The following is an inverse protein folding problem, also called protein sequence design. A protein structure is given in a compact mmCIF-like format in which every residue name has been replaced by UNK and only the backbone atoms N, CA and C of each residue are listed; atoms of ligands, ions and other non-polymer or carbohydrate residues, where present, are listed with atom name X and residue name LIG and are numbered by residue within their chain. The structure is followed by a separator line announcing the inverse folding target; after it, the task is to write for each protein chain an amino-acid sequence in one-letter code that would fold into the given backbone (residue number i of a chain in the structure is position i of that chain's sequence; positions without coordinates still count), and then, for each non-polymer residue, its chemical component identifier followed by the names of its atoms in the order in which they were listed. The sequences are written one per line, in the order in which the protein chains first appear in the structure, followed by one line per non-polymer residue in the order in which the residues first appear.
data_IF_417090214798
#
_entry.id   IF_417090214798
#
_cell.length_a   1.000
_cell.length_b   1.000
_cell.length_c   1.000
_cell.angle_alpha   90.00
_cell.angle_beta   90.00
_cell.angle_gamma   90.00
#
_symmetry.space_group_name_H-M   'P 1'
#
loop_
_entity.id
_entity.type
_entity.pdbx_description
1 polymer ?
#
# COMPACT_ATOMS: atom_id res chain seq x y z
N UNK A 1 -23.19 2.29 0.11
CA UNK A 1 -22.63 0.78 -0.29
C UNK A 1 -21.39 0.60 0.57
N UNK A 2 -21.11 0.15 2.00
CA UNK A 2 -19.60 0.25 2.54
C UNK A 2 -19.03 -0.65 2.11
N UNK A 3 -17.56 -0.14 1.46
CA UNK A 3 -17.03 -0.71 1.78
C UNK A 3 -15.96 -0.43 3.28
N UNK A 4 -15.66 -1.39 3.69
CA UNK A 4 -15.27 -1.72 5.39
C UNK A 4 -14.06 -0.42 5.42
N UNK A 5 -14.70 0.20 6.35
CA UNK A 5 -13.70 1.67 6.58
C UNK A 5 -12.14 0.69 7.33
N UNK A 6 -10.91 1.24 7.06
CA UNK A 6 -10.06 1.02 7.77
C UNK A 6 -10.22 0.75 8.86
N UNK A 7 -9.91 -0.35 9.47
CA UNK A 7 -9.95 -0.58 10.94
C UNK A 7 -9.61 0.29 12.00
N UNK A 8 -10.81 0.33 13.02
CA UNK A 8 -10.27 1.60 13.94
C UNK A 8 -9.64 0.92 15.07
N UNK A 9 -9.19 -0.42 14.90
CA UNK A 9 -8.55 -0.61 15.67
C UNK A 9 -6.23 -0.39 15.05
N UNK A 10 -6.40 0.78 15.61
CA UNK A 10 -4.82 2.07 15.11
C UNK A 10 -4.18 1.25 16.43
N UNK A 11 -2.80 0.72 16.52
CA UNK A 11 -2.12 1.13 17.53
C UNK A 11 -1.32 2.36 16.73
N UNK A 12 -1.17 3.37 16.84
CA UNK A 12 -0.77 4.54 16.86
C UNK A 12 0.37 4.77 17.63
N UNK A 13 1.44 4.05 17.57
CA UNK A 13 2.91 4.37 18.16
C UNK A 13 2.74 5.86 17.89
N UNK A 14 2.97 6.68 19.19
CA UNK A 14 4.02 8.12 19.17
C UNK A 14 4.90 7.89 19.35
N UNK A 15 5.35 8.33 18.31
CA UNK A 15 6.79 8.43 17.93
C UNK A 15 7.64 9.69 18.97
N UNK A 16 8.86 9.42 19.66
CA UNK A 16 9.52 10.38 20.64
C UNK A 16 9.39 11.68 19.88
N UNK A 17 9.54 12.32 20.90
CA UNK A 17 9.89 14.35 20.50
C UNK A 17 11.52 14.62 19.79
N UNK A 18 12.45 13.40 19.32
CA UNK A 18 13.68 13.66 18.43
C UNK A 18 13.23 13.30 17.23
N UNK A 19 12.16 13.84 16.40
CA UNK A 19 11.91 13.71 15.28
C UNK A 19 13.22 14.82 13.89
N UNK A 20 14.30 14.09 13.66
CA UNK A 20 15.40 15.04 13.00
C UNK A 20 14.60 15.64 11.43
N UNK A 21 15.49 16.46 11.27
CA UNK A 21 14.90 17.28 9.92
C UNK A 21 14.38 16.40 8.54
N UNK A 22 13.52 16.64 7.78
CA UNK A 22 13.06 15.67 6.63
C UNK A 22 14.30 15.50 5.45
N UNK A 23 15.19 16.34 5.83
CA UNK A 23 16.33 15.64 4.99
C UNK A 23 16.96 14.20 5.66
N UNK A 24 16.72 13.84 6.59
CA UNK A 24 17.25 12.90 7.31
C UNK A 24 16.30 11.48 7.43
N UNK A 25 15.33 11.89 6.93
CA UNK A 25 14.16 11.08 6.48
C UNK A 25 14.24 10.11 5.18
N UNK A 26 14.87 10.24 4.60
CA UNK A 26 15.44 9.30 2.83
C UNK A 26 16.24 8.65 3.13
N UNK A 27 16.61 7.77 4.63
CA UNK A 27 17.49 6.52 4.66
C UNK A 27 16.21 5.64 5.35
N UNK A 28 15.35 5.24 4.70
CA UNK A 28 15.23 3.60 4.27
C UNK A 28 15.41 3.07 3.24
N UNK A 29 16.33 2.28 3.84
CA UNK A 29 17.50 2.21 2.29
C UNK A 29 16.39 0.64 2.73
N UNK A 30 16.75 0.37 0.94
CA UNK A 30 15.16 -0.81 0.58
C UNK A 30 16.04 -2.47 0.74
N UNK A 31 17.41 -2.36 1.55
CA UNK A 31 18.43 -3.45 2.41
C UNK A 31 17.48 -3.68 3.42
N UNK A 32 17.02 -3.21 4.11
CA UNK A 32 16.56 -2.95 5.25
C UNK A 32 14.92 -3.37 5.56
N UNK A 33 14.49 -4.05 4.39
CA UNK A 33 12.98 -4.71 4.00
C UNK A 33 12.78 -6.59 3.81
N UNK A 34 12.72 -6.42 4.95
CA UNK A 34 13.05 -8.20 4.95
C UNK A 34 11.73 -9.23 3.84
N UNK A 35 11.03 -8.08 3.38
CA UNK A 35 9.87 -8.68 2.93
C UNK A 35 9.95 -8.24 1.44
N UNK A 36 11.36 -7.44 0.97
CA UNK A 36 11.26 -7.23 -0.53
C UNK A 36 12.23 -8.70 -0.72
N UNK A 37 11.92 -8.33 -2.11
CA UNK A 37 13.32 -9.24 -3.04
C UNK A 37 13.99 -8.45 -3.38
N UNK A 38 15.18 -9.24 -4.40
CA UNK A 38 16.23 -8.19 -5.15
C UNK A 38 15.44 -7.95 -6.37
N UNK A 39 14.80 -7.98 -7.08
CA UNK A 39 13.89 -7.43 -8.23
C UNK A 39 12.80 -6.53 -7.85
N UNK A 40 12.95 -4.84 -7.99
CA UNK A 40 11.95 -4.28 -7.79
C UNK A 40 10.36 -4.60 -7.78
N UNK A 41 9.97 -3.91 -6.91
CA UNK A 41 8.07 -3.92 -7.66
C UNK A 41 7.58 -5.50 -7.09
N UNK A 42 8.79 -6.43 -7.07
CA UNK A 42 8.44 -8.06 -6.33
C UNK A 42 8.11 -8.32 -5.30
N UNK A 43 7.11 -8.96 -4.67
CA UNK A 43 6.57 -9.14 -3.46
C UNK A 43 6.87 -10.40 -2.95
N UNK A 44 7.09 -11.30 -2.03
CA UNK A 44 7.26 -12.73 -1.48
C UNK A 44 5.54 -12.90 -1.04
N UNK A 45 5.65 -14.32 -1.51
CA UNK A 45 3.85 -14.89 -0.98
C UNK A 45 3.58 -14.69 0.69
N UNK A 46 2.72 -14.61 0.82
CA UNK A 46 1.73 -14.33 2.01
C UNK A 46 2.83 -15.60 2.70
N UNK A 47 2.65 -17.11 2.25
CA UNK A 47 3.01 -18.51 3.20
C UNK A 47 5.06 -18.17 3.83
N UNK A 48 5.22 -17.15 3.01
CA UNK A 48 6.85 -16.86 2.65
C UNK A 48 7.14 -15.74 3.97
N UNK A 49 6.33 -15.00 3.65
CA UNK A 49 6.43 -14.03 4.83
C UNK A 49 5.80 -14.45 6.50
N UNK A 50 5.23 -15.64 6.41
CA UNK A 50 4.44 -16.25 7.81
C UNK A 50 5.32 -16.91 7.77
N UNK A 51 6.34 -18.02 7.48
CA UNK A 51 7.44 -18.94 7.69
C UNK A 51 8.43 -18.31 8.27
N UNK A 52 8.28 -16.37 7.92
CA UNK A 52 9.67 -15.86 8.56
C UNK A 52 9.05 -14.83 9.48
N UNK A 53 7.74 -14.54 10.13
CA UNK A 53 7.26 -13.80 11.52
C UNK A 53 7.25 -12.30 10.53
N UNK A 54 7.40 -12.42 9.58
CA UNK A 54 6.61 -11.49 9.18
C UNK A 54 5.37 -10.82 8.62
N UNK A 55 4.12 -10.87 9.51
CA UNK A 55 2.90 -11.00 10.10
C UNK A 55 2.45 -9.36 9.75
N UNK A 56 3.02 -8.41 10.04
CA UNK A 56 2.90 -7.31 10.12
C UNK A 56 3.96 -6.62 9.23
N UNK A 57 3.44 -5.22 8.71
CA UNK A 57 4.36 -4.27 7.50
C UNK A 57 4.12 -2.95 8.55
N UNK A 58 5.14 -1.74 8.34
CA UNK A 58 5.53 -0.91 8.87
C UNK A 58 5.10 -0.04 8.13
N UNK A 59 4.90 1.30 8.02
CA UNK A 59 5.00 2.54 7.11
C UNK A 59 4.73 3.79 7.51
N UNK A 60 5.86 4.73 6.72
CA UNK A 60 5.60 6.70 7.28
C UNK A 60 4.70 7.16 6.98
N UNK A 61 3.67 8.03 7.73
CA UNK A 61 2.83 9.06 6.61
C UNK A 61 3.63 10.03 7.36
N UNK A 62 3.48 11.19 6.47
CA UNK A 62 3.51 12.50 6.68
C UNK A 62 2.22 13.52 6.96
N UNK A 63 1.98 14.38 7.81
CA UNK A 63 1.39 15.79 7.90
C UNK A 63 1.52 16.56 7.18
N UNK A 64 0.20 17.20 5.80
CA UNK A 64 0.77 18.12 4.83
C UNK A 64 0.70 19.23 5.47
N UNK A 65 0.36 19.33 6.52
CA UNK A 65 0.01 21.11 7.34
C UNK A 65 1.35 21.05 8.50
N UNK A 66 1.41 20.34 9.53
CA UNK A 66 2.86 20.25 10.99
C UNK A 66 3.59 19.24 10.25
N UNK A 67 3.64 18.96 9.43
CA UNK A 67 4.69 18.02 9.15
C UNK A 67 5.51 16.34 9.68
N UNK A 68 4.58 16.30 11.03
CA UNK A 68 4.73 15.61 11.80
C UNK A 68 4.70 14.14 10.59
N UNK A 69 5.74 13.28 11.32
CA UNK A 69 5.72 12.02 10.67
C UNK A 69 5.13 10.50 12.40
N UNK A 70 4.28 10.31 11.40
CA UNK A 70 3.38 8.80 12.36
C UNK A 70 4.08 7.63 11.28
N UNK A 71 4.61 6.62 12.10
CA UNK A 71 4.92 5.06 11.90
C UNK A 71 3.22 4.42 12.06
N UNK A 72 2.87 3.86 11.05
CA UNK A 72 1.78 3.04 11.23
C UNK A 72 1.93 1.48 11.04
N UNK A 73 1.88 0.60 11.92
CA UNK A 73 2.05 -0.68 11.03
C UNK A 73 0.59 -1.71 11.16
N UNK A 74 0.37 -2.42 10.43
CA UNK A 74 -0.77 -3.15 9.90
C UNK A 74 -0.53 -4.77 9.28
N UNK A 75 -1.75 -5.37 9.43
CA UNK A 75 -1.31 -7.01 9.27
C UNK A 75 -1.33 -7.42 8.06
N UNK A 76 -0.89 -7.90 7.10
CA UNK A 76 -0.47 -8.40 6.27
C UNK A 76 -1.78 -9.21 5.81
N UNK A 77 -2.01 -10.21 6.43
CA UNK A 77 -3.17 -11.46 6.29
C UNK A 77 -4.63 -10.58 6.06
N UNK A 78 -4.70 -10.10 6.78
CA UNK A 78 -6.11 -9.39 7.57
C UNK A 78 -6.19 -8.92 6.16
N UNK A 79 -5.56 -7.61 5.52
CA UNK A 79 -5.70 -6.59 4.76
C UNK A 79 -5.76 -7.22 3.52
N UNK A 80 -4.98 -8.65 3.08
CA UNK A 80 -5.23 -9.32 1.98
C UNK A 80 -6.27 -9.98 1.65
N UNK A 81 -7.16 -10.26 3.03
CA UNK A 81 -8.07 -11.71 2.52
C UNK A 81 -9.30 -10.50 2.10
N UNK A 82 -9.68 -8.94 3.47
CA UNK A 82 -10.16 -7.96 2.87
C UNK A 82 -10.09 -8.06 1.72
N UNK A 83 -8.84 -7.20 0.99
CA UNK A 83 -9.26 -6.70 -0.44
C UNK A 83 -9.65 -7.99 -1.44
N UNK A 84 -9.33 -9.06 -1.19
CA UNK A 84 -9.34 -10.29 -2.24
C UNK A 84 -10.97 -10.78 -2.20
N UNK A 85 -11.24 -10.63 -1.16
CA UNK A 85 -12.82 -10.74 -0.96
C UNK A 85 -13.42 -9.79 -1.31
N UNK A 86 -13.20 -8.65 -1.65
CA UNK A 86 -14.04 -7.21 -2.07
C UNK A 86 -13.74 -7.24 -3.73
N UNK A 87 -12.32 -7.67 -4.14
CA UNK A 87 -12.67 -7.89 -5.33
C UNK A 87 -13.38 -9.55 -6.33
N UNK A 88 -13.48 -10.24 -5.64
CA UNK A 88 -13.85 -11.49 -6.16
C UNK A 88 -15.24 -11.20 -5.74
N UNK A 89 -15.93 -10.14 -4.83
CA UNK A 89 -17.42 -10.47 -4.29
C UNK A 89 -18.22 -9.26 -5.74
N UNK A 90 -16.87 -8.25 -6.16
CA UNK A 90 -17.26 -6.97 -7.23
C UNK A 90 -16.98 -7.04 -8.56
N UNK A 91 -16.30 -8.31 -9.04
CA UNK A 91 -15.17 -8.06 -10.18
C UNK A 91 -16.12 -7.59 -11.48
N UNK A 92 -17.48 -8.10 -11.19
CA UNK A 92 -18.41 -7.30 -12.41
C UNK A 92 -18.77 -6.11 -12.57
N UNK A 93 -18.88 -5.51 -11.06
CA UNK A 93 -19.19 -4.22 -10.94
C UNK A 93 -18.00 -3.60 -11.16
N UNK A 94 -16.90 -3.49 -11.03
CA UNK A 94 -15.80 -2.95 -10.96
C UNK A 94 -14.98 -2.87 -12.44
N UNK A 95 -15.50 -3.62 -13.38
CA UNK A 95 -15.21 -3.36 -14.58
C UNK A 95 -13.80 -3.14 -15.09
N UNK A 96 -12.94 -3.54 -13.93
CA UNK A 96 -11.18 -2.52 -14.01
C UNK A 96 -10.77 -1.23 -13.80
N UNK A 97 -11.99 -1.17 -12.53
CA UNK A 97 -11.78 0.56 -12.17
C UNK A 97 -11.48 -0.32 -10.44
N UNK A 98 -10.61 0.69 -10.52
CA UNK A 98 -10.23 0.94 -8.52
C UNK A 98 -11.73 1.38 -7.55
N UNK A 99 -12.47 1.30 -6.87
CA UNK A 99 -13.65 1.81 -6.07
C UNK A 99 -12.96 2.48 -5.73
N UNK A 100 -13.50 4.30 -5.22
CA UNK A 100 -13.50 5.16 -4.93
C UNK A 100 -12.12 5.30 -4.00
N UNK A 101 -12.67 4.57 -2.04
CA UNK A 101 -11.56 4.77 -1.37
C UNK A 101 -10.28 3.97 -1.95
N UNK A 102 -10.22 2.88 -3.21
CA UNK A 102 -8.39 2.77 -3.46
C UNK A 102 -8.30 3.84 -4.20
N UNK A 103 -8.74 4.60 -5.30
CA UNK A 103 -8.72 5.55 -6.16
C UNK A 103 -8.14 7.06 -5.73
N UNK A 104 -8.98 7.04 -4.70
CA UNK A 104 -8.74 8.51 -3.62
C UNK A 104 -8.74 8.32 -2.00
N UNK A 105 -7.97 7.65 -1.69
CA UNK A 105 -7.63 7.06 -0.38
C UNK A 105 -8.69 8.35 0.88
N UNK A 106 -8.47 7.43 1.74
CA UNK A 106 -9.48 8.43 2.83
C UNK A 106 -8.44 8.29 3.76
N UNK A 107 -7.14 9.02 4.11
CA UNK A 107 -6.44 8.70 4.93
C UNK A 107 -7.05 9.14 6.47
N UNK A 108 -5.94 8.61 7.58
CA UNK A 108 -6.06 9.34 8.83
C UNK A 108 -6.18 10.80 9.44
N UNK A 109 -7.22 11.29 10.06
CA UNK A 109 -6.38 12.64 10.54
C UNK A 109 -4.98 12.76 11.59
N UNK A 110 -4.72 13.82 10.83
CA UNK A 110 -3.11 13.87 12.15
C UNK A 110 -4.02 14.20 13.35
N UNK A 111 -3.35 13.59 14.25
CA UNK A 111 -3.34 13.66 16.08
C UNK A 111 -2.70 14.85 16.40
N UNK A 112 -1.79 15.49 15.66
CA UNK A 112 -1.08 16.57 16.66
C UNK A 112 -1.60 17.71 15.79
N UNK A 113 -1.81 17.94 15.03
CA UNK A 113 -2.73 19.67 14.43
C UNK A 113 -4.04 19.22 13.83
N UNK A 114 -4.82 17.86 14.26
CA UNK A 114 -6.45 17.95 13.97
C UNK A 114 -6.68 18.50 12.88
N UNK A 115 -6.04 19.22 12.36
CA UNK A 115 -6.78 20.02 10.62
C UNK A 115 -6.57 19.47 9.31
N UNK A 116 -5.10 18.24 9.56
CA UNK A 116 -5.04 17.50 8.30
C UNK A 116 -4.60 16.24 8.28
N UNK A 117 -4.54 15.87 6.97
CA UNK A 117 -4.60 14.85 6.79
C UNK A 117 -3.18 13.59 6.86
N UNK A 118 -2.60 12.72 7.21
CA UNK A 118 -1.57 12.03 7.28
C UNK A 118 -1.30 11.40 5.56
N UNK A 119 -0.42 11.64 4.56
CA UNK A 119 -0.01 10.95 3.30
C UNK A 119 1.42 10.40 3.40
N UNK A 120 1.13 9.30 2.71
CA UNK A 120 2.38 8.02 2.81
C UNK A 120 3.22 8.95 2.52
N UNK A 121 5.26 9.15 3.16
CA UNK A 121 6.14 9.41 2.65
C UNK A 121 6.50 8.21 1.58
N UNK A 122 6.09 8.80 0.02
CA UNK A 122 6.57 8.68 -1.08
C UNK A 122 8.45 8.78 -1.36
N UNK A 123 9.25 7.65 -1.17
CA UNK A 123 10.75 8.02 -2.08
C UNK A 123 10.96 8.59 -2.95
N UNK A 124 11.38 9.71 -3.27
CA UNK A 124 11.87 9.89 -4.94
C UNK A 124 12.59 8.52 -6.01
N UNK A 125 12.95 7.78 -5.29
CA UNK A 125 13.23 6.42 -5.73
C UNK A 125 12.30 5.12 -6.30
N UNK A 126 11.56 4.80 -7.11
CA UNK A 126 10.74 3.65 -6.90
C UNK A 126 10.89 2.33 -6.50
N UNK A 127 12.26 2.21 -6.61
CA UNK A 127 12.58 1.10 -6.12
C UNK A 127 12.71 0.59 -4.53
N UNK A 128 12.41 2.19 -3.77
CA UNK A 128 12.26 2.08 -2.32
C UNK A 128 11.01 2.45 -2.43
N UNK A 129 10.09 2.24 -3.03
CA UNK A 129 8.52 2.23 -2.25
C UNK A 129 7.98 1.03 -1.82
N UNK A 130 7.79 1.04 -0.02
CA UNK A 130 7.19 0.31 0.32
C UNK A 130 5.31 0.15 -0.45
N UNK A 131 5.53 -0.88 -1.33
CA UNK A 131 4.39 -1.40 -2.03
C UNK A 131 3.21 -1.55 -0.97
N UNK A 132 4.04 -2.84 -0.33
CA UNK A 132 3.13 -4.17 0.55
C UNK A 132 2.06 -3.42 1.97
N UNK A 133 2.93 -2.10 2.43
CA UNK A 133 2.16 -1.23 2.98
C UNK A 133 1.47 -0.34 2.26
N UNK A 134 1.77 0.39 1.47
CA UNK A 134 0.31 0.99 0.63
C UNK A 134 -0.45 0.47 -0.17
N UNK A 135 -0.36 -1.24 -0.36
CA UNK A 135 -1.13 -2.44 -0.61
C UNK A 135 -2.20 -2.26 0.94
N UNK A 136 -1.30 -2.92 1.88
CA UNK A 136 -2.46 -2.85 3.44
C UNK A 136 -3.62 -2.01 3.73
N UNK A 137 -2.48 -0.39 3.48
CA UNK A 137 -3.33 0.53 4.31
C UNK A 137 -4.05 1.73 3.03
N UNK A 138 -4.57 0.80 2.11
CA UNK A 138 -5.42 1.09 0.69
C UNK A 138 -4.76 2.15 0.08
N UNK A 139 -3.75 2.73 0.73
CA UNK A 139 -2.98 4.29 -0.06
C UNK A 139 -2.21 4.41 -1.20
N UNK A 140 -2.66 3.23 -2.25
CA UNK A 140 -2.14 3.02 -3.49
C UNK A 140 -2.30 4.06 -4.12
N UNK A 141 -3.76 4.85 -4.30
CA UNK A 141 -4.44 6.00 -4.83
C UNK A 141 -3.23 6.97 -4.74
N UNK A 142 -2.76 7.37 -3.92
CA UNK A 142 -1.88 8.42 -3.45
C UNK A 142 -0.49 8.34 -4.81
N UNK A 143 -0.14 7.75 -5.08
CA UNK A 143 1.38 7.21 -5.86
C UNK A 143 1.03 7.72 -7.36
N UNK A 144 1.76 8.52 -7.86
CA UNK A 144 1.31 9.37 -9.31
C UNK A 144 1.30 7.98 -10.44
N UNK A 145 0.91 8.61 -11.59
CA UNK A 145 1.34 7.81 -12.67
C UNK A 145 2.13 7.29 -13.25
N UNK A 146 3.57 7.96 -13.14
CA UNK A 146 4.80 7.43 -13.07
C UNK A 146 4.85 6.54 -12.35
N UNK A 147 5.10 6.27 -10.88
CA UNK A 147 4.89 5.49 -9.73
C UNK A 147 4.07 4.27 -10.15
N UNK A 148 2.92 4.46 -10.43
CA UNK A 148 1.94 3.63 -11.12
C UNK A 148 2.24 2.39 -12.32
N UNK A 149 2.98 3.36 -12.98
CA UNK A 149 3.63 2.49 -14.42
C UNK A 149 4.67 2.03 -14.32
N UNK A 150 5.67 2.32 -13.38
CA UNK A 150 6.75 1.93 -12.83
C UNK A 150 6.72 0.61 -12.24
N UNK A 151 5.74 0.17 -11.41
CA UNK A 151 5.15 -0.86 -10.56
C UNK A 151 5.02 -1.99 -11.41
N UNK A 152 3.76 -1.72 -12.57
CA UNK A 152 3.37 -2.54 -13.56
C UNK A 152 4.03 -2.80 -14.44
N UNK A 153 4.92 -2.24 -14.56
CA UNK A 153 6.06 -2.23 -15.70
C UNK A 153 6.96 -3.78 -15.06
N UNK A 154 7.33 -3.32 -13.88
CA UNK A 154 8.72 -4.15 -13.58
C UNK A 154 7.39 -5.97 -13.51
N UNK A 155 6.50 -5.88 -13.41
CA UNK A 155 5.58 -7.09 -13.16
C UNK A 155 5.22 -7.59 -14.18
N UNK A 156 5.65 -6.87 -15.58
CA UNK A 156 4.81 -7.00 -16.81
C UNK A 156 3.39 -7.09 -17.32
N UNK A 157 2.76 -6.16 -16.45
CA UNK A 157 1.41 -5.48 -16.56
C UNK A 157 0.73 -4.43 -17.21
N UNK A 158 1.74 -3.52 -17.42
CA UNK A 158 1.25 -2.21 -18.00
C UNK A 158 0.81 -2.67 -19.13
N UNK A 159 -0.42 -1.25 -18.96
CA UNK A 159 -0.81 -0.54 -20.63
C UNK A 159 -0.86 0.65 -20.15
N UNK A 160 -0.51 1.43 -21.29
CA UNK A 160 0.25 2.84 -21.31
C UNK A 160 -0.86 3.81 -21.66
N UNK A 161 -2.44 2.88 -22.17
CA UNK A 161 -3.42 3.69 -22.45
C UNK A 161 -4.78 3.93 -21.22
N UNK A 162 -4.38 2.69 -19.88
CA UNK A 162 -4.81 2.52 -19.03
C UNK A 162 -5.22 3.98 -17.91
N UNK A 163 -6.34 4.44 -17.69
CA UNK A 163 -6.18 5.33 -16.86
C UNK A 163 -5.51 5.37 -15.16
N UNK A 164 -5.47 6.57 -14.48
CA UNK A 164 -4.68 6.43 -13.00
C UNK A 164 -5.38 5.40 -12.16
N UNK A 165 -7.10 5.60 -12.15
CA UNK A 165 -7.86 4.58 -11.60
C UNK A 165 -8.00 3.12 -12.03
N UNK A 166 -7.92 2.78 -13.61
CA UNK A 166 -7.70 1.72 -14.25
C UNK A 166 -6.28 1.09 -13.53
N UNK A 167 -5.04 1.55 -13.71
CA UNK A 167 -3.80 1.35 -13.01
C UNK A 167 -3.97 1.11 -11.73
N UNK A 168 -4.63 1.93 -10.80
CA UNK A 168 -4.90 1.48 -9.36
C UNK A 168 -5.36 0.54 -9.10
N UNK A 169 -6.45 -0.59 -9.59
CA UNK A 169 -6.86 -1.43 -9.81
C UNK A 169 -5.79 -2.86 -10.46
N UNK A 170 -5.08 -2.07 -11.14
CA UNK A 170 -4.31 -3.60 -11.69
C UNK A 170 -3.05 -3.67 -10.46
N UNK A 171 -2.79 -2.72 -9.71
CA UNK A 171 -1.84 -2.79 -8.91
C UNK A 171 -2.21 -4.04 -7.69
N UNK A 172 -3.38 -3.00 -7.46
CA UNK A 172 -4.12 -3.97 -6.36
C UNK A 172 -4.37 -5.62 -6.51
N UNK A 173 -4.67 -5.83 -7.46
CA UNK A 173 -4.86 -6.84 -8.23
C UNK A 173 -3.50 -7.98 -8.47
N UNK A 174 -2.31 -7.29 -8.63
CA UNK A 174 -1.30 -7.88 -9.27
C UNK A 174 -0.12 -8.31 -8.19
N UNK A 175 -0.48 -7.39 -6.65
CA UNK A 175 0.02 -7.24 -5.35
C UNK A 175 -0.88 -8.80 -4.70
N UNK A 176 -2.10 -8.80 -4.96
CA UNK A 176 -2.96 -9.69 -4.37
C UNK A 176 -2.34 -11.07 -5.00
N UNK A 177 -2.44 -11.08 -6.32
CA UNK A 177 -1.83 -12.72 -6.93
C UNK A 177 -0.52 -12.67 -6.56
N UNK A 178 0.48 -11.93 -6.36
CA UNK A 178 2.01 -12.28 -5.62
C UNK A 178 1.87 -12.39 -4.55
N UNK A 179 0.96 -11.97 -3.45
CA UNK A 179 1.11 -12.68 -2.14
C UNK A 179 0.31 -13.54 -2.15
N UNK A 180 -0.54 -14.04 -2.59
CA UNK A 180 -1.39 -14.92 -2.50
C UNK A 180 -1.70 -15.77 -3.92
N UNK A 181 -0.69 -16.76 -4.98
CA UNK A 181 -0.81 -16.94 -6.18
C UNK A 181 -1.91 -18.08 -6.26
N UNK A 182 -2.26 -18.95 -5.54
CA UNK A 182 -3.37 -19.75 -5.70
C UNK A 182 -5.07 -19.37 -5.08
N UNK A 183 -6.12 -19.46 -5.33
CA UNK A 183 -7.02 -19.74 -4.48
C UNK A 183 -8.16 -18.72 -5.57
N UNK A 184 -9.16 -18.34 -4.94
CA UNK A 184 -10.62 -17.57 -5.62
C UNK A 184 -9.89 -16.53 -6.95
N UNK A 185 -8.65 -15.68 -6.36
CA UNK A 185 -8.66 -14.73 -7.12
C UNK A 185 -8.15 -15.29 -8.24
N UNK A 186 -6.96 -16.24 -7.92
CA UNK A 186 -6.25 -16.59 -9.57
C UNK A 186 -6.97 -17.11 -10.75
N UNK A 187 -8.14 -17.05 -10.02
CA UNK A 187 -9.19 -17.93 -11.10
C UNK A 187 -9.93 -16.61 -11.76
N UNK A 188 -9.88 -15.52 -11.63
CA UNK A 188 -10.29 -14.88 -11.86
C UNK A 188 -9.35 -13.41 -12.93
N UNK A 189 -8.13 -13.97 -12.63
CA UNK A 189 -6.99 -12.90 -13.36
C UNK A 189 -6.92 -13.56 -14.73
#
# INVERSE_FOLDING_TARGET
MNIPPPNAHQNVLTADANIPPIRQINEMQMEDFAWATARNSLLQTLDYLEAHNLETIQGRLICDGCHQITVMETNIRQHLDQIQNYIVQHTIDLQGLAPMPWFKPNPPVCQLCKLNYLKPVLPPDMAHINWLFLFCENLIGFCSVKQLRFFLRENGKLNYNKSKQRLVYDMFREIARQLRPTGPLHDLL
#
